data_IF_648390391845
#
_entry.id   IF_648390391845
#
_cell.length_a   1.000
_cell.length_b   1.000
_cell.length_c   1.000
_cell.angle_alpha   90.00
_cell.angle_beta   90.00
_cell.angle_gamma   90.00
#
_symmetry.space_group_name_H-M   'P 1'
#
loop_
_entity.id
_entity.type
_entity.pdbx_description
1 polymer ?
#
# COMPACT_ATOMS: atom_id res chain seq x y z
N UNK A 1 -4.34 -6.99 15.16
CA UNK A 1 -4.68 -6.04 15.89
C UNK A 1 -4.98 -4.77 15.26
N UNK A 2 -6.10 -4.21 15.62
CA UNK A 2 -6.54 -2.86 15.41
C UNK A 2 -6.18 -1.31 16.03
N UNK A 3 -5.64 -0.50 15.19
CA UNK A 3 -5.32 0.83 15.78
C UNK A 3 -6.18 1.85 15.56
N UNK A 4 -7.07 2.57 15.78
CA UNK A 4 -7.82 3.83 15.49
C UNK A 4 -6.89 4.88 15.15
N UNK A 5 -7.31 5.13 14.40
CA UNK A 5 -6.45 7.20 14.34
C UNK A 5 -7.44 7.70 14.48
N UNK A 6 -6.58 8.73 14.71
CA UNK A 6 -7.23 9.94 14.83
C UNK A 6 -7.85 10.84 13.86
N UNK A 7 -9.04 11.27 13.89
CA UNK A 7 -9.89 12.03 12.70
C UNK A 7 -8.91 13.21 11.86
N UNK A 8 -7.98 13.85 12.67
CA UNK A 8 -7.31 14.61 12.23
C UNK A 8 -5.70 14.15 12.57
N UNK A 9 -5.54 13.03 12.59
CA UNK A 9 -3.60 12.48 12.31
C UNK A 9 -3.42 13.77 11.53
N UNK A 10 -2.28 14.12 11.22
CA UNK A 10 -1.09 14.76 10.58
C UNK A 10 -0.33 13.90 10.18
N UNK A 11 0.49 14.51 9.40
CA UNK A 11 1.89 13.52 8.55
C UNK A 11 2.65 13.08 9.58
N UNK A 12 2.96 13.28 10.85
CA UNK A 12 3.92 13.51 12.13
C UNK A 12 3.54 12.06 12.78
N UNK A 13 2.22 12.49 12.69
CA UNK A 13 1.08 11.38 14.10
C UNK A 13 1.06 10.09 12.87
N UNK A 14 0.91 10.25 12.22
CA UNK A 14 0.61 8.95 10.98
C UNK A 14 2.20 8.35 10.83
N UNK A 15 2.95 8.89 10.53
CA UNK A 15 4.54 8.48 10.43
C UNK A 15 4.99 8.11 11.71
N UNK A 16 4.65 8.49 12.85
CA UNK A 16 5.04 8.06 13.90
C UNK A 16 4.85 6.81 14.49
N UNK A 17 3.20 6.96 14.27
CA UNK A 17 2.41 5.27 14.52
C UNK A 17 3.53 4.10 13.80
N UNK A 18 3.49 4.43 12.47
CA UNK A 18 4.09 3.28 11.56
C UNK A 18 5.61 2.95 12.27
N UNK A 19 6.12 3.78 12.75
CA UNK A 19 7.82 3.90 12.84
C UNK A 19 7.61 3.11 14.64
N UNK A 20 6.38 3.00 15.12
CA UNK A 20 6.74 1.83 16.44
C UNK A 20 6.35 0.36 15.76
N UNK A 21 5.87 0.81 14.16
CA UNK A 21 6.65 -1.08 14.08
C UNK A 21 7.67 -1.01 13.02
N UNK A 22 7.55 -0.32 12.29
CA UNK A 22 8.87 -0.42 11.34
C UNK A 22 9.88 0.90 11.71
N UNK A 23 11.01 -0.04 12.17
CA UNK A 23 12.04 0.87 12.39
C UNK A 23 13.05 1.38 11.10
N UNK A 24 13.12 0.49 10.25
CA UNK A 24 13.97 0.75 9.30
C UNK A 24 13.10 1.06 7.91
N UNK A 25 13.19 0.36 6.92
CA UNK A 25 12.74 0.15 5.56
C UNK A 25 11.12 -0.43 5.71
N UNK A 26 10.23 0.87 4.62
CA UNK A 26 9.01 0.71 4.62
C UNK A 26 8.28 0.08 3.30
N UNK A 27 8.58 -0.67 2.78
CA UNK A 27 8.02 -1.07 1.92
C UNK A 27 6.06 -0.77 1.65
N UNK A 28 6.38 0.06 0.49
CA UNK A 28 4.38 0.42 0.13
C UNK A 28 4.16 -0.54 -1.15
N UNK A 29 3.39 -1.25 -0.90
CA UNK A 29 2.72 -2.09 -2.56
C UNK A 29 1.39 -1.62 -2.12
N UNK A 30 1.12 -1.34 -3.50
CA UNK A 30 -0.46 -0.80 -3.75
C UNK A 30 -0.74 -1.14 -5.72
N UNK A 31 -1.85 -1.22 -5.86
CA UNK A 31 -2.38 -0.38 -7.30
C UNK A 31 -2.51 0.84 -7.08
N UNK A 32 -2.19 1.35 -7.98
CA UNK A 32 -2.38 2.65 -8.19
C UNK A 32 -3.40 3.07 -9.45
N UNK A 33 -4.39 3.63 -9.08
CA UNK A 33 -5.40 3.47 -10.45
C UNK A 33 -4.74 5.04 -11.30
N UNK A 34 -4.97 4.68 -12.90
CA UNK A 34 -4.29 5.31 -13.91
C UNK A 34 -4.32 6.84 -14.13
N UNK A 35 -5.90 7.09 -13.44
CA UNK A 35 -6.40 8.46 -13.17
C UNK A 35 -5.70 9.29 -11.58
N UNK A 36 -4.81 8.34 -11.11
CA UNK A 36 -3.96 9.04 -9.70
C UNK A 36 -2.30 9.98 -10.40
N UNK A 37 -2.78 10.81 -11.44
CA UNK A 37 -1.45 11.00 -12.09
C UNK A 37 -0.31 12.21 -11.37
N UNK A 38 -0.85 12.98 -10.45
CA UNK A 38 -0.27 13.19 -9.46
C UNK A 38 0.62 12.61 -8.46
N UNK A 39 0.04 11.59 -7.90
CA UNK A 39 0.87 10.54 -7.18
C UNK A 39 1.42 9.77 -7.92
N UNK A 40 1.88 9.70 -9.22
CA UNK A 40 2.72 8.85 -10.16
C UNK A 40 3.66 10.13 -10.31
N UNK A 41 3.43 11.59 -10.96
CA UNK A 41 4.50 12.22 -10.76
C UNK A 41 5.36 12.62 -9.42
N UNK A 42 4.36 12.55 -7.86
CA UNK A 42 5.30 12.41 -7.02
C UNK A 42 6.22 11.09 -6.41
N UNK A 43 6.34 10.09 -7.38
CA UNK A 43 6.52 9.03 -6.78
C UNK A 43 7.59 8.44 -8.32
N UNK A 44 7.71 9.55 -9.39
CA UNK A 44 8.70 8.62 -10.80
C UNK A 44 9.75 8.29 -10.50
N UNK A 45 10.48 8.50 -9.53
CA UNK A 45 11.55 7.53 -9.51
C UNK A 45 12.16 6.52 -8.23
N UNK A 46 10.81 6.57 -7.89
CA UNK A 46 10.69 5.76 -6.23
C UNK A 46 9.68 4.37 -6.44
N UNK A 47 8.80 4.79 -7.61
CA UNK A 47 8.14 3.61 -7.57
C UNK A 47 8.35 2.21 -9.05
N UNK A 48 8.52 1.27 -8.61
CA UNK A 48 8.53 0.01 -9.46
C UNK A 48 7.73 -0.34 -9.72
N UNK A 49 6.75 -0.51 -10.94
CA UNK A 49 6.04 -0.77 -11.90
C UNK A 49 5.98 -2.56 -11.99
N UNK A 50 5.11 -3.03 -11.85
CA UNK A 50 5.58 -4.69 -11.75
C UNK A 50 4.57 -5.26 -12.88
N UNK A 51 3.14 -4.59 -12.80
CA UNK A 51 2.01 -5.30 -13.30
C UNK A 51 0.89 -4.26 -13.80
N UNK A 52 0.06 -4.46 -14.85
CA UNK A 52 -1.08 -3.38 -14.53
C UNK A 52 -2.43 -4.22 -15.06
N UNK A 53 -3.41 -4.15 -14.37
CA UNK A 53 -4.68 -4.78 -14.31
C UNK A 53 -6.23 -3.91 -14.22
N UNK A 54 -6.97 -4.60 -15.12
CA UNK A 54 -8.27 -3.98 -14.73
C UNK A 54 -9.04 -3.75 -13.26
N UNK A 55 -9.33 -2.83 -12.75
CA UNK A 55 -9.93 -1.97 -11.56
C UNK A 55 -10.97 -2.52 -11.15
N UNK A 56 -11.63 -3.32 -10.69
CA UNK A 56 -12.88 -4.13 -10.85
C UNK A 56 -13.96 -3.07 -9.97
N UNK A 57 -13.73 -1.94 -9.79
CA UNK A 57 -14.81 -1.29 -8.98
C UNK A 57 -15.16 0.09 -9.88
N UNK A 58 -14.43 0.15 -11.43
CA UNK A 58 -14.60 1.58 -12.14
C UNK A 58 -15.85 0.88 -13.43
N UNK A 59 -16.45 2.10 -13.40
CA UNK A 59 -18.06 2.06 -14.83
C UNK A 59 -17.17 1.81 -15.86
N UNK A 60 -15.95 2.41 -16.00
CA UNK A 60 -15.33 2.08 -17.56
C UNK A 60 -14.01 1.31 -17.18
N UNK A 61 -13.39 0.43 -18.29
CA UNK A 61 -12.49 -0.30 -17.82
C UNK A 61 -11.20 0.30 -17.47
N UNK A 62 -11.03 1.21 -16.25
CA UNK A 62 -9.70 1.75 -15.85
C UNK A 62 -8.47 0.97 -15.59
N UNK A 63 -7.91 0.85 -15.57
CA UNK A 63 -6.48 0.27 -15.53
C UNK A 63 -5.80 0.77 -13.96
N UNK A 64 -5.54 -0.49 -12.73
CA UNK A 64 -4.44 -0.04 -12.24
C UNK A 64 -3.30 -0.47 -11.98
N UNK A 65 -2.33 0.31 -12.00
CA UNK A 65 -0.70 -0.13 -11.63
C UNK A 65 -0.44 -1.06 -10.48
N UNK A 66 -0.24 -2.07 -10.47
CA UNK A 66 0.25 -2.81 -9.45
C UNK A 66 1.78 -2.52 -9.58
N UNK A 67 2.53 -2.37 -8.19
CA UNK A 67 4.18 -2.12 -8.03
C UNK A 67 4.02 -1.63 -6.73
N UNK A 68 4.99 -1.05 -6.20
CA UNK A 68 5.93 -0.85 -5.19
C UNK A 68 6.94 0.36 -4.92
N UNK A 69 6.71 0.76 -3.25
CA UNK A 69 7.87 1.46 -3.31
C UNK A 69 8.75 1.11 -2.22
N UNK A 70 10.00 1.41 -2.38
CA UNK A 70 10.59 1.21 -1.31
C UNK A 70 11.04 3.20 -0.53
N UNK A 71 10.51 3.02 0.33
CA UNK A 71 10.06 4.18 1.23
C UNK A 71 10.95 4.30 2.36
N UNK A 72 12.23 3.86 2.52
CA UNK A 72 13.30 4.03 3.58
C UNK A 72 12.95 5.41 4.69
N UNK A 73 12.27 6.53 4.07
CA UNK A 73 12.38 7.47 4.81
C UNK A 73 11.06 8.16 5.17
N UNK A 74 10.26 7.43 5.09
CA UNK A 74 8.56 7.38 5.34
C UNK A 74 8.10 8.61 4.84
N UNK A 75 8.54 8.65 3.79
CA UNK A 75 8.32 10.19 2.59
C UNK A 75 6.66 10.13 2.03
N UNK A 76 6.40 8.78 1.70
CA UNK A 76 5.25 8.11 0.65
C UNK A 76 4.31 8.06 1.77
N UNK A 77 4.16 7.49 3.00
CA UNK A 77 3.43 6.67 3.48
C UNK A 77 1.97 7.45 4.18
N UNK A 78 1.83 8.61 4.03
CA UNK A 78 1.19 9.90 4.47
C UNK A 78 0.17 10.13 3.47
N UNK A 79 0.78 10.51 2.22
CA UNK A 79 -0.05 10.27 1.02
C UNK A 79 -0.88 9.34 0.58
N UNK A 80 0.09 8.12 0.73
CA UNK A 80 -0.72 7.06 0.34
C UNK A 80 -1.98 6.64 1.33
N UNK A 81 -1.89 7.46 2.49
CA UNK A 81 -3.19 6.93 3.13
C UNK A 81 -4.06 7.74 3.10
N UNK A 82 -3.63 8.98 2.60
CA UNK A 82 -4.62 9.93 1.66
C UNK A 82 -5.22 9.54 1.35
N UNK A 83 -5.01 9.16 0.38
CA UNK A 83 -5.48 8.24 -0.87
C UNK A 83 -6.33 6.71 -0.52
N UNK A 84 -6.10 6.40 0.71
CA UNK A 84 -6.05 5.23 1.24
C UNK A 84 -7.71 4.40 0.64
N UNK A 85 -8.91 5.14 0.74
CA UNK A 85 -10.35 5.31 -0.02
C UNK A 85 -10.60 4.80 -1.23
N UNK A 86 -9.35 5.50 -2.29
CA UNK A 86 -9.60 5.32 -3.45
C UNK A 86 -8.87 4.15 -3.98
N UNK A 87 -7.52 3.56 -3.53
CA UNK A 87 -7.19 2.99 -3.77
C UNK A 87 -7.31 1.39 -3.21
N UNK A 88 -7.27 0.44 -4.21
CA UNK A 88 -7.21 -0.75 -3.89
C UNK A 88 -6.14 -1.43 -3.41
N UNK A 89 -6.02 -2.26 -2.55
CA UNK A 89 -4.67 -2.84 -2.04
C UNK A 89 -3.61 -1.99 -1.46
N UNK A 90 -3.97 -1.37 -0.76
CA UNK A 90 -2.69 -0.54 -0.48
C UNK A 90 -2.07 -1.71 1.25
N UNK A 91 -0.72 -1.87 1.21
CA UNK A 91 0.19 -2.75 2.15
C UNK A 91 1.34 -2.11 2.36
N UNK A 92 1.96 -1.45 3.67
CA UNK A 92 2.77 -1.44 4.04
C UNK A 92 3.60 -2.47 4.97
N UNK A 93 5.06 -3.27 4.71
CA UNK A 93 5.94 -4.30 4.98
C UNK A 93 7.13 -3.80 5.17
N UNK A 94 7.89 -4.20 6.35
CA UNK A 94 8.93 -4.12 6.98
C UNK A 94 10.05 -4.95 5.62
N UNK A 95 8.99 -6.17 5.09
CA UNK A 95 9.86 -7.37 4.67
C UNK A 95 9.40 -7.13 2.97
N UNK A 96 10.81 -7.15 2.59
CA UNK A 96 10.76 -7.08 0.53
C UNK A 96 9.77 -8.18 0.01
N UNK A 97 9.38 -8.38 -0.30
CA UNK A 97 8.14 -9.07 -1.00
C UNK A 97 7.65 -9.21 -2.89
N UNK A 98 8.60 -8.11 -3.36
CA UNK A 98 8.87 -8.02 -4.60
C UNK A 98 8.88 -9.23 -5.68
N UNK A 99 9.62 -10.13 -5.62
CA UNK A 99 9.65 -11.77 -6.09
C UNK A 99 8.37 -11.87 -6.27
N UNK A 100 7.70 -12.07 -4.91
CA UNK A 100 6.35 -12.48 -4.95
C UNK A 100 5.36 -12.20 -5.71
N UNK A 101 5.33 -10.43 -5.86
CA UNK A 101 4.25 -9.54 -6.92
C UNK A 101 4.84 -9.70 -7.76
N UNK A 102 6.07 -9.83 -8.80
CA UNK A 102 6.06 -10.72 -9.60
C UNK A 102 5.65 -11.77 -10.12
N UNK A 103 5.07 -12.25 -9.35
CA UNK A 103 4.78 -14.15 -9.78
C UNK A 103 3.37 -13.28 -10.23
N UNK A 104 2.43 -12.27 -9.53
CA UNK A 104 0.59 -12.35 -9.52
C UNK A 104 0.22 -12.13 -11.02
N UNK A 105 -0.68 -13.09 -11.06
CA UNK A 105 -1.22 -13.08 -12.51
C UNK A 105 -2.94 -12.21 -12.01
N UNK A 106 -3.44 -11.79 -12.95
CA UNK A 106 -5.10 -11.54 -12.91
C UNK A 106 -5.76 -12.79 -12.68
N UNK A 107 -5.20 -13.51 -12.35
CA UNK A 107 -6.72 -14.73 -11.57
C UNK A 107 -6.80 -14.94 -10.21
N UNK A 108 -5.17 -14.50 -9.47
CA UNK A 108 -4.74 -14.43 -8.38
C UNK A 108 -4.12 -13.15 -8.42
N UNK A 109 -5.02 -12.03 -7.99
CA UNK A 109 -4.68 -10.69 -7.99
C UNK A 109 -4.71 -10.60 -6.59
N UNK A 110 -5.21 -10.72 -5.32
CA UNK A 110 -5.09 -10.99 -4.12
C UNK A 110 -3.96 -10.49 -3.48
N UNK A 111 -3.69 -9.51 -3.30
CA UNK A 111 -1.85 -9.06 -2.73
C UNK A 111 -2.00 -9.54 -0.92
N UNK A 112 -3.53 -9.22 -0.20
CA UNK A 112 -3.40 -9.45 0.79
C UNK A 112 -3.26 -11.06 0.98
N UNK A 113 -4.06 -12.04 0.13
CA UNK A 113 -3.97 -13.65 0.35
C UNK A 113 -2.21 -13.43 0.26
N UNK A 114 -1.27 -13.42 -0.88
CA UNK A 114 0.06 -13.39 -0.83
C UNK A 114 0.60 -12.96 0.38
N UNK A 115 0.43 -11.81 1.40
CA UNK A 115 1.03 -11.57 2.36
C UNK A 115 0.88 -12.56 3.66
N UNK A 116 -0.11 -13.01 3.51
CA UNK A 116 -1.13 -14.14 4.47
C UNK A 116 -0.22 -15.00 4.46
N UNK A 117 -0.18 -15.65 3.11
CA UNK A 117 0.24 -17.35 2.73
C UNK A 117 1.47 -17.58 3.25
N UNK A 118 2.46 -16.14 2.48
CA UNK A 118 3.65 -16.17 3.03
C UNK A 118 4.20 -15.80 4.42
N UNK A 119 3.25 -15.65 5.00
CA UNK A 119 3.84 -15.62 6.91
C UNK A 119 3.94 -13.77 6.95
N UNK A 120 4.37 -12.91 6.02
CA UNK A 120 4.14 -11.78 6.40
C UNK A 120 3.73 -10.73 6.70
N UNK A 121 4.70 -10.28 8.01
CA UNK A 121 4.52 -9.46 9.15
C UNK A 121 3.48 -8.21 7.81
N UNK A 122 2.57 -7.41 7.88
CA UNK A 122 2.34 -6.47 7.31
C UNK A 122 1.02 -5.57 8.07
N UNK A 123 0.85 -3.87 7.53
CA UNK A 123 -0.16 -3.29 7.81
C UNK A 123 -0.57 -2.85 6.82
N UNK A 124 -2.44 -3.11 6.99
CA UNK A 124 -3.27 -2.77 5.59
C UNK A 124 -3.77 -1.39 6.15
N UNK A 125 -4.52 -0.51 5.68
CA UNK A 125 -5.32 0.58 6.24
C UNK A 125 -7.11 -0.17 5.99
N UNK A 126 -7.88 0.23 6.82
CA UNK A 126 -9.18 -0.10 7.26
C UNK A 126 -9.80 0.30 5.65
N UNK A 127 -11.06 -0.09 5.55
CA UNK A 127 -11.93 0.23 4.71
C UNK A 127 -12.23 2.03 4.46
N UNK A 128 -12.13 2.92 4.99
CA UNK A 128 -12.66 3.83 5.67
C UNK A 128 -11.54 5.15 6.19
N UNK A 129 -10.46 4.18 6.26
CA UNK A 129 -8.75 4.92 6.57
C UNK A 129 -8.87 5.52 7.64
N UNK A 130 -10.00 5.22 8.52
CA UNK A 130 -10.04 5.28 9.97
C UNK A 130 -9.10 4.38 11.19
N UNK A 131 -8.90 2.91 10.54
CA UNK A 131 -7.95 2.54 11.19
C UNK A 131 -6.81 1.87 10.42
N UNK A 132 -5.85 1.36 11.24
CA UNK A 132 -4.94 0.07 10.23
C UNK A 132 -4.95 -1.12 11.35
N UNK A 133 -4.67 -1.81 10.26
CA UNK A 133 -4.81 -3.49 10.58
C UNK A 133 -3.57 -3.83 10.91
N UNK A 134 -3.11 -4.62 12.19
CA UNK A 134 -1.47 -5.21 11.94
C UNK A 134 -1.78 -6.81 12.37
N UNK A 135 -0.75 -7.11 11.53
CA UNK A 135 -0.62 -8.19 11.24
C UNK A 135 1.07 -8.91 11.35
N UNK A 136 1.08 -9.76 11.81
CA UNK A 136 2.24 -10.36 12.65
C UNK A 136 2.23 -11.85 12.47
N UNK A 137 3.63 -12.27 12.82
CA UNK A 137 3.29 -13.72 12.81
C UNK A 137 4.68 -13.92 13.62
#
# INVERSE_FOLDING_TARGET
MEILLDEKIDEQGFVSIINSFYKQDCYIYAIIPQYEQDLFNELSNDFIEVNNFPLPRTLTREMGCLGYVKDSQKQYIYDFYLRSTTMDYLIFSETDVSEQLNKLTKKNLDIYEMFQLNKVSHITIGPDGQWLNIVQY
#
